data_IF_569210471727
#
_entry.id   IF_569210471727
#
_cell.length_a   1.000
_cell.length_b   1.000
_cell.length_c   1.000
_cell.angle_alpha   90.00
_cell.angle_beta   90.00
_cell.angle_gamma   90.00
#
_symmetry.space_group_name_H-M   'P 1'
#
loop_
_entity.id
_entity.type
_entity.pdbx_description
1 polymer ?
#
# COMPACT_ATOMS: atom_id res chain seq x y z
N UNK A 1 50.49 9.19 -6.82
CA UNK A 1 49.00 8.20 -6.86
C UNK A 1 48.93 8.54 -5.14
N UNK A 2 47.73 9.27 -4.60
CA UNK A 2 47.54 9.26 -3.25
C UNK A 2 46.78 8.41 -2.77
N UNK A 3 47.79 7.43 -1.90
CA UNK A 3 47.57 6.22 -1.04
C UNK A 3 46.22 6.23 -0.76
N UNK A 4 45.14 5.34 -0.86
CA UNK A 4 43.68 4.77 -0.24
C UNK A 4 44.15 4.82 0.97
N UNK A 5 43.83 5.45 1.88
CA UNK A 5 43.50 5.75 3.06
C UNK A 5 42.41 4.34 3.89
N UNK A 6 42.91 3.26 4.49
CA UNK A 6 41.95 2.73 4.77
C UNK A 6 41.36 2.50 6.34
N UNK A 7 40.37 2.44 6.44
CA UNK A 7 39.80 2.12 7.68
C UNK A 7 39.15 0.56 8.23
N UNK A 8 38.62 0.72 9.67
CA UNK A 8 37.98 -0.67 10.19
C UNK A 8 36.78 -0.29 10.25
N UNK A 9 35.80 -0.71 9.76
CA UNK A 9 34.47 -0.91 10.03
C UNK A 9 33.84 -0.14 11.24
N UNK A 10 34.37 -0.37 12.23
CA UNK A 10 34.64 0.85 13.44
C UNK A 10 35.12 1.80 13.68
N UNK A 11 36.54 2.20 12.62
CA UNK A 11 37.05 3.43 12.45
C UNK A 11 35.94 4.12 11.32
N UNK A 12 35.62 3.27 10.60
CA UNK A 12 34.41 4.09 9.65
C UNK A 12 33.22 4.52 10.32
N UNK A 13 32.98 4.12 11.22
CA UNK A 13 31.50 4.33 11.64
C UNK A 13 31.51 5.48 12.18
N UNK A 14 32.92 5.46 13.28
CA UNK A 14 32.84 6.37 13.92
C UNK A 14 33.00 7.76 12.96
N UNK A 15 33.70 7.59 11.97
CA UNK A 15 33.63 9.03 11.27
C UNK A 15 32.57 9.61 10.55
N UNK A 16 31.62 8.54 10.67
CA UNK A 16 30.47 8.99 9.63
C UNK A 16 28.99 9.36 11.28
N UNK A 17 30.05 9.38 12.21
CA UNK A 17 28.84 9.38 13.36
C UNK A 17 27.89 8.52 13.65
N UNK A 18 27.89 7.07 13.47
CA UNK A 18 27.17 6.28 14.09
C UNK A 18 27.87 5.04 14.86
N UNK A 19 27.02 4.61 15.70
CA UNK A 19 27.53 3.19 16.27
C UNK A 19 27.68 2.21 15.37
N UNK A 20 29.11 1.79 16.09
CA UNK A 20 30.08 0.58 15.07
C UNK A 20 28.73 -0.57 14.96
N UNK A 21 28.12 -0.98 16.03
CA UNK A 21 27.07 -2.16 15.62
C UNK A 21 26.00 -1.92 14.63
N UNK A 22 25.32 -0.29 14.20
CA UNK A 22 24.75 -0.46 13.26
C UNK A 22 25.15 -0.41 12.27
N UNK A 23 26.64 0.08 11.74
CA UNK A 23 27.10 -0.02 10.40
C UNK A 23 27.58 -1.48 9.91
N UNK A 24 28.09 -2.34 11.31
CA UNK A 24 27.78 -3.64 10.92
C UNK A 24 26.72 -4.54 10.54
N UNK A 25 25.62 -4.78 11.29
CA UNK A 25 23.90 -4.91 10.75
C UNK A 25 23.70 -4.30 9.14
N UNK A 26 23.92 -2.60 9.12
CA UNK A 26 24.00 -2.07 7.68
C UNK A 26 24.80 -2.87 6.38
N UNK A 27 25.92 -3.45 6.96
CA UNK A 27 26.77 -3.74 5.98
C UNK A 27 26.47 -5.69 5.90
N UNK A 28 25.66 -6.23 7.06
CA UNK A 28 25.29 -7.21 6.52
C UNK A 28 23.90 -7.42 5.86
N UNK A 29 23.21 -6.41 5.83
CA UNK A 29 22.36 -6.43 5.77
C UNK A 29 22.21 -5.84 3.53
N UNK A 30 23.05 -5.42 3.66
CA UNK A 30 23.95 -4.41 2.26
C UNK A 30 24.70 -5.80 1.43
N UNK A 31 24.38 -7.40 2.16
CA UNK A 31 25.18 -8.25 1.68
C UNK A 31 26.75 -7.91 1.80
N UNK A 32 27.44 -7.18 2.19
CA UNK A 32 29.01 -6.56 2.20
C UNK A 32 30.05 -7.34 3.51
N UNK A 33 28.95 -8.30 4.05
CA UNK A 33 29.40 -9.10 5.07
C UNK A 33 28.72 -9.78 5.49
N UNK A 34 29.27 -10.93 5.30
CA UNK A 34 28.87 -12.49 6.25
C UNK A 34 28.98 -12.77 8.03
N UNK A 35 28.38 -13.37 8.64
CA UNK A 35 28.95 -13.82 10.02
C UNK A 35 28.66 -15.07 9.68
N UNK A 36 30.08 -15.93 10.23
CA UNK A 36 30.14 -17.08 10.28
C UNK A 36 31.38 -17.03 11.46
N UNK A 37 30.82 -18.14 12.49
CA UNK A 37 31.08 -18.79 13.55
C UNK A 37 32.22 -17.63 14.35
N UNK A 38 30.94 -16.70 14.73
CA UNK A 38 31.40 -15.12 15.19
C UNK A 38 32.28 -14.48 14.57
N UNK A 39 32.54 -14.68 13.43
CA UNK A 39 33.38 -13.59 12.98
C UNK A 39 32.67 -13.01 11.68
N UNK A 40 33.30 -11.84 11.68
CA UNK A 40 32.70 -11.07 10.06
C UNK A 40 33.61 -11.53 8.70
N UNK A 41 32.75 -11.99 8.06
CA UNK A 41 33.46 -12.25 6.64
C UNK A 41 33.21 -11.26 6.04
N UNK A 42 34.20 -10.91 5.12
CA UNK A 42 34.02 -10.14 3.71
C UNK A 42 33.34 -10.70 2.58
N UNK A 43 32.41 -10.47 2.05
CA UNK A 43 31.38 -10.82 0.79
C UNK A 43 32.38 -10.23 -0.78
N UNK A 44 31.96 -11.14 -1.76
CA UNK A 44 32.53 -10.74 -3.19
C UNK A 44 32.14 -9.38 -3.39
N UNK A 45 30.78 -9.01 -2.96
CA UNK A 45 30.47 -7.80 -2.94
C UNK A 45 31.10 -6.31 -2.24
N UNK A 46 31.51 -7.07 -0.80
CA UNK A 46 32.37 -5.86 -0.42
C UNK A 46 33.77 -5.85 -0.78
N UNK A 47 33.93 -6.71 -1.34
CA UNK A 47 35.23 -6.97 -2.23
C UNK A 47 35.56 -5.75 -3.29
N UNK A 48 34.39 -5.88 -4.20
CA UNK A 48 34.32 -5.28 -5.07
C UNK A 48 33.78 -3.30 -4.87
N UNK A 49 33.44 -3.36 -3.66
CA UNK A 49 33.70 -1.47 -3.21
C UNK A 49 34.63 -1.67 -2.63
N UNK A 50 35.80 -2.03 -2.49
CA UNK A 50 36.92 -1.65 -2.33
C UNK A 50 36.61 -2.28 -0.72
N UNK A 51 36.58 -3.01 -0.14
CA UNK A 51 36.64 -4.07 1.20
C UNK A 51 37.69 -4.96 1.29
N UNK A 52 38.77 -4.88 1.97
CA UNK A 52 40.14 -5.69 1.95
C UNK A 52 40.17 -6.20 3.33
N UNK A 53 40.73 -7.32 3.60
CA UNK A 53 41.63 -7.72 4.95
C UNK A 53 42.86 -7.15 4.78
N UNK A 54 43.07 -6.95 6.36
CA UNK A 54 44.30 -5.92 7.00
C UNK A 54 44.81 -6.83 8.04
N UNK A 55 45.92 -6.87 7.94
CA UNK A 55 46.68 -8.01 8.96
C UNK A 55 47.07 -6.81 9.86
N UNK A 56 46.92 -6.42 11.25
CA UNK A 56 47.86 -5.93 12.14
C UNK A 56 47.97 -6.70 13.74
N UNK A 57 49.54 -5.85 13.91
CA UNK A 57 50.41 -7.01 14.92
C UNK A 57 49.66 -6.56 16.31
N UNK A 58 48.72 -5.56 16.45
CA UNK A 58 48.01 -5.67 17.92
C UNK A 58 46.72 -6.16 17.37
N UNK A 59 45.67 -6.13 16.59
CA UNK A 59 44.09 -6.88 16.56
C UNK A 59 44.11 -7.75 15.45
N UNK A 60 45.20 -8.52 15.34
CA UNK A 60 44.98 -10.21 14.04
C UNK A 60 44.30 -8.97 12.80
N UNK A 61 43.66 -10.22 11.76
CA UNK A 61 43.16 -10.11 10.61
C UNK A 61 42.01 -9.35 10.92
N UNK A 62 41.73 -8.05 10.12
CA UNK A 62 40.83 -7.56 9.81
C UNK A 62 40.09 -6.93 8.65
N UNK A 63 38.79 -6.40 8.60
CA UNK A 63 38.58 -6.21 7.03
C UNK A 63 38.08 -4.66 7.40
N UNK A 64 38.88 -3.64 6.23
CA UNK A 64 38.92 -2.43 6.10
C UNK A 64 38.30 -2.05 4.70
N UNK A 65 37.69 -1.19 4.66
CA UNK A 65 37.05 0.06 3.98
C UNK A 65 37.63 1.13 3.54
N UNK A 66 37.98 1.40 2.02
CA UNK A 66 38.71 3.16 1.85
C UNK A 66 37.63 4.19 2.30
N UNK A 67 38.91 4.72 3.14
CA UNK A 67 37.67 6.25 3.71
C UNK A 67 37.10 7.54 2.96
N UNK A 68 37.42 6.95 1.46
CA UNK A 68 35.90 7.45 0.80
C UNK A 68 34.81 7.33 0.96
N UNK A 69 34.64 5.74 1.47
CA UNK A 69 33.55 5.21 1.75
C UNK A 69 32.29 6.49 2.74
N UNK A 70 33.03 6.66 3.57
CA UNK A 70 32.30 7.55 4.91
C UNK A 70 31.70 8.78 3.61
N UNK A 71 32.44 9.51 2.95
CA UNK A 71 31.87 10.28 1.96
C UNK A 71 30.70 9.51 0.45
N UNK A 72 31.10 8.34 0.46
CA UNK A 72 29.98 7.59 -0.60
C UNK A 72 28.43 7.75 -0.28
N UNK A 73 27.80 7.95 -1.51
CA UNK A 73 26.37 7.88 -1.22
C UNK A 73 25.76 6.96 -0.95
N UNK A 74 26.59 5.77 -0.68
CA UNK A 74 25.66 4.12 -0.65
C UNK A 74 26.11 4.20 1.30
N UNK A 75 26.72 5.09 1.85
CA UNK A 75 26.81 4.98 3.14
C UNK A 75 26.11 6.36 4.32
N UNK A 76 25.77 7.37 3.53
CA UNK A 76 24.85 8.67 4.11
C UNK A 76 23.80 7.91 2.79
N UNK A 77 22.72 6.63 2.52
CA UNK A 77 21.69 7.16 3.27
C UNK A 77 21.11 5.71 3.80
N UNK A 78 21.21 5.58 5.12
CA UNK A 78 19.65 4.90 5.65
C UNK A 78 19.55 5.77 7.26
N UNK A 79 19.38 6.96 6.97
CA UNK A 79 18.82 7.55 7.88
C UNK A 79 16.88 7.44 7.22
N UNK A 80 16.66 6.59 7.29
CA UNK A 80 14.98 6.20 7.08
C UNK A 80 15.10 6.97 6.13
N UNK A 81 14.92 7.09 4.57
CA UNK A 81 14.30 7.84 3.20
C UNK A 81 13.08 7.08 3.51
N UNK A 82 12.16 7.77 3.85
CA UNK A 82 10.66 7.37 3.95
C UNK A 82 10.22 8.65 3.22
N UNK A 83 9.51 7.85 1.89
CA UNK A 83 8.86 8.97 1.17
C UNK A 83 7.77 9.77 1.63
N UNK A 84 7.82 10.98 1.66
CA UNK A 84 6.07 11.84 1.78
C UNK A 84 5.52 11.63 0.32
N UNK A 85 4.44 11.61 0.71
CA UNK A 85 3.34 12.29 -0.89
C UNK A 85 3.96 13.04 -1.79
N UNK A 86 4.58 14.49 -1.47
CA UNK A 86 5.19 15.13 -2.46
C UNK A 86 6.34 14.33 -3.26
N UNK A 87 7.07 13.87 -2.37
CA UNK A 87 8.03 12.76 -3.08
C UNK A 87 8.03 11.94 -4.41
N UNK A 88 6.90 11.25 -3.86
CA UNK A 88 6.06 10.34 -4.72
C UNK A 88 5.54 10.77 -5.66
N UNK A 89 4.58 12.33 -5.65
CA UNK A 89 4.04 12.37 -6.08
C UNK A 89 5.42 13.08 -7.70
N UNK A 90 6.28 14.07 -6.77
CA UNK A 90 7.04 14.14 -8.28
C UNK A 90 8.11 13.40 -9.15
N UNK A 91 7.87 12.10 -8.36
CA UNK A 91 8.38 10.68 -8.93
C UNK A 91 7.01 9.96 -10.51
N UNK A 92 5.53 10.44 -9.85
CA UNK A 92 5.09 10.32 -10.89
C UNK A 92 4.32 10.95 -11.74
N UNK A 93 4.83 12.34 -11.51
CA UNK A 93 4.35 13.61 -12.16
C UNK A 93 3.04 13.80 -11.71
N UNK A 94 2.39 13.40 -10.12
CA UNK A 94 1.12 13.94 -9.50
C UNK A 94 1.38 15.06 -8.64
N UNK A 95 0.17 15.55 -7.91
CA UNK A 95 0.69 16.71 -6.71
C UNK A 95 0.74 15.53 -5.15
N UNK A 96 0.90 16.11 -4.48
CA UNK A 96 0.52 15.52 -2.93
C UNK A 96 -0.22 15.25 -2.74
N UNK A 97 -1.50 15.93 -3.07
CA UNK A 97 -2.74 15.85 -2.86
C UNK A 97 -3.53 14.42 -3.53
N UNK A 98 -3.02 14.53 -4.83
CA UNK A 98 -3.40 13.11 -5.45
C UNK A 98 -3.01 12.31 -4.91
N UNK A 99 -1.65 11.98 -4.60
CA UNK A 99 -1.12 11.08 -3.75
C UNK A 99 -1.89 10.32 -2.68
N UNK A 100 -1.99 11.56 -1.94
CA UNK A 100 -2.78 11.80 -0.39
C UNK A 100 -4.44 10.75 -0.96
N UNK A 101 -4.87 11.56 -1.98
CA UNK A 101 -6.11 10.91 -2.96
C UNK A 101 -6.06 9.30 -2.69
N UNK A 102 -5.08 8.77 -3.59
CA UNK A 102 -4.86 7.67 -4.46
C UNK A 102 -4.60 6.29 -2.50
N UNK A 103 -3.30 6.97 -1.60
CA UNK A 103 -3.65 6.27 -0.35
C UNK A 103 -4.85 6.15 0.47
N UNK A 104 -5.65 7.59 0.58
CA UNK A 104 -6.93 7.30 0.77
C UNK A 104 -7.84 6.65 0.59
N UNK A 105 -7.86 6.36 -1.02
CA UNK A 105 -8.80 5.49 -1.58
C UNK A 105 -8.57 4.21 -1.20
N UNK A 106 -7.28 3.79 -1.61
CA UNK A 106 -6.76 2.45 -0.64
C UNK A 106 -6.99 1.74 1.06
N UNK A 107 -7.52 2.58 1.48
CA UNK A 107 -7.68 2.35 2.93
C UNK A 107 -6.26 2.64 3.94
N UNK A 108 -5.33 3.29 3.45
CA UNK A 108 -3.94 3.60 3.94
C UNK A 108 -4.20 4.75 4.99
N UNK A 109 -4.72 5.46 3.99
CA UNK A 109 -4.31 7.01 4.98
C UNK A 109 -5.98 7.44 5.21
N UNK A 110 -6.27 8.16 6.15
CA UNK A 110 -7.86 8.96 6.12
C UNK A 110 -7.72 10.56 6.68
N UNK A 111 -8.53 11.22 6.08
CA UNK A 111 -8.41 12.41 6.82
C UNK A 111 -8.81 13.06 7.68
N UNK A 112 -8.27 13.85 8.51
CA UNK A 112 -8.09 14.43 9.32
C UNK A 112 -8.76 16.35 9.46
N UNK A 113 -9.15 16.56 10.56
CA UNK A 113 -9.31 18.41 10.73
C UNK A 113 -8.47 19.09 9.71
N UNK A 114 -7.05 18.83 9.63
CA UNK A 114 -5.94 19.49 8.91
C UNK A 114 -5.05 17.71 8.52
N UNK A 115 -4.51 18.01 6.94
CA UNK A 115 -3.67 16.93 6.68
C UNK A 115 -4.31 15.49 6.88
N UNK A 116 -3.94 14.08 7.04
CA UNK A 116 -3.61 13.01 6.88
C UNK A 116 -3.68 12.51 8.14
N UNK A 117 -3.99 11.23 8.78
CA UNK A 117 -3.64 10.62 9.55
C UNK A 117 -3.50 8.99 8.59
N UNK A 118 -2.23 8.28 9.27
CA UNK A 118 -2.40 6.68 9.18
C UNK A 118 -3.20 6.21 9.61
N UNK A 119 -3.62 4.95 8.84
CA UNK A 119 -4.97 3.65 9.42
C UNK A 119 -4.14 2.22 9.84
N UNK A 120 -4.58 1.84 10.56
CA UNK A 120 -4.22 0.36 10.66
C UNK A 120 -3.24 -0.74 9.32
N UNK A 121 -4.37 -0.19 7.85
CA UNK A 121 -3.83 -0.61 7.19
C UNK A 121 -2.32 -0.25 6.55
N UNK A 122 -2.42 1.26 6.84
CA UNK A 122 -1.57 1.86 6.29
C UNK A 122 -0.01 1.64 7.08
N UNK A 123 -0.23 1.18 8.23
CA UNK A 123 1.12 0.75 9.19
C UNK A 123 1.06 -0.07 8.78
N UNK A 124 0.35 -1.48 8.30
CA UNK A 124 0.60 -2.77 8.04
C UNK A 124 1.64 -2.65 6.68
N UNK A 125 1.37 -1.58 5.83
CA UNK A 125 2.23 -1.19 4.39
C UNK A 125 3.71 -1.01 5.02
N UNK A 126 3.73 -0.51 6.00
CA UNK A 126 4.89 0.79 6.47
C UNK A 126 5.09 1.53 6.88
N UNK A 127 4.01 2.17 6.70
CA UNK A 127 3.70 3.61 6.61
C UNK A 127 3.70 4.40 8.33
N UNK A 128 4.20 5.31 8.49
CA UNK A 128 4.44 6.08 9.66
C UNK A 128 3.63 7.21 9.88
N UNK A 129 3.07 7.69 11.19
CA UNK A 129 2.67 9.03 11.27
C UNK A 129 3.33 9.75 11.66
N UNK A 130 3.86 11.68 11.06
CA UNK A 130 4.31 12.28 11.31
C UNK A 130 3.48 13.39 11.25
N UNK A 131 4.49 14.41 11.69
CA UNK A 131 3.52 15.98 12.17
C UNK A 131 4.95 16.87 11.69
N UNK A 132 3.99 18.06 11.00
CA UNK A 132 4.87 19.27 10.37
C UNK A 132 5.36 20.02 11.88
N UNK A 133 6.49 20.24 11.89
CA UNK A 133 7.44 20.60 13.61
C UNK A 133 6.75 22.04 13.64
N UNK A 134 6.09 22.81 12.43
CA UNK A 134 5.68 24.51 12.31
C UNK A 134 4.29 24.74 13.11
N UNK A 135 3.71 23.77 11.59
CA UNK A 135 2.07 23.82 12.08
C UNK A 135 1.33 23.06 12.26
N UNK A 136 1.50 22.10 12.93
CA UNK A 136 0.73 20.58 13.64
C UNK A 136 0.26 19.75 12.71
N UNK A 137 0.48 20.12 11.63
CA UNK A 137 -0.57 19.52 10.58
C UNK A 137 0.27 18.17 10.57
N UNK A 138 -0.39 16.78 10.85
CA UNK A 138 -0.35 15.36 10.57
C UNK A 138 -0.23 14.79 9.31
N UNK A 139 0.69 14.48 8.68
CA UNK A 139 1.16 13.92 7.38
C UNK A 139 1.80 11.87 7.91
N UNK A 140 1.61 11.91 6.57
CA UNK A 140 2.11 10.42 6.68
C UNK A 140 3.15 10.60 5.54
N UNK A 141 4.75 9.29 6.06
CA UNK A 141 5.65 8.82 5.15
C UNK A 141 5.64 7.12 5.13
N UNK A 142 6.62 6.91 4.08
CA UNK A 142 5.94 5.70 3.30
C UNK A 142 7.95 5.63 3.18
N UNK A 143 7.62 3.59 3.01
CA UNK A 143 9.55 3.26 2.55
C UNK A 143 9.51 3.25 1.34
N UNK A 144 10.33 3.16 0.75
CA UNK A 144 10.49 2.85 -0.55
C UNK A 144 9.93 2.08 -1.31
N UNK A 145 10.00 0.76 -0.42
CA UNK A 145 8.92 -0.32 -1.17
C UNK A 145 7.85 0.01 -1.55
N UNK A 146 6.99 1.21 -0.93
CA UNK A 146 5.88 1.29 -1.49
C UNK A 146 5.32 1.36 -2.91
N UNK A 147 6.45 1.89 -3.86
CA UNK A 147 6.70 2.08 -5.32
C UNK A 147 6.59 0.42 -5.80
N UNK A 148 6.63 -0.44 -5.08
CA UNK A 148 6.14 -1.66 -5.77
C UNK A 148 5.34 -2.25 -5.18
N UNK A 149 4.28 -2.09 -4.72
CA UNK A 149 3.26 -2.22 -3.97
C UNK A 149 1.91 -2.66 -5.18
N UNK A 150 1.69 -3.71 -5.71
CA UNK A 150 0.34 -3.73 -6.97
C UNK A 150 -0.75 -2.98 -6.85
N UNK A 151 -1.23 -2.71 -5.60
CA UNK A 151 -2.57 -1.95 -5.11
C UNK A 151 -2.25 -0.28 -5.66
N UNK A 152 -1.21 0.39 -5.00
CA UNK A 152 -0.22 1.71 -5.82
C UNK A 152 -0.35 2.06 -6.72
N UNK A 153 0.36 0.79 -7.27
CA UNK A 153 0.89 1.14 -9.37
C UNK A 153 -0.46 0.76 -9.97
N UNK A 154 -1.26 -0.03 -9.50
CA UNK A 154 -3.01 -0.42 -10.29
C UNK A 154 -3.41 1.12 -10.26
N UNK A 155 -3.44 2.26 -9.04
CA UNK A 155 -4.00 2.88 -8.92
C UNK A 155 -3.59 4.34 -9.36
N UNK A 156 -2.33 4.63 -9.33
CA UNK A 156 -1.18 5.58 -10.11
C UNK A 156 -1.71 5.29 -11.80
N UNK A 157 -1.70 4.10 -12.16
CA UNK A 157 -1.65 3.74 -13.93
C UNK A 157 -3.16 4.08 -14.37
N UNK A 158 -4.28 3.46 -13.11
CA UNK A 158 -5.95 3.77 -13.57
C UNK A 158 -5.76 6.12 -13.33
N UNK A 159 -5.36 6.67 -12.35
CA UNK A 159 -5.30 8.22 -12.21
C UNK A 159 -4.18 8.73 -13.62
N UNK A 160 -3.71 7.91 -14.50
CA UNK A 160 -2.59 8.98 -15.34
C UNK A 160 -3.68 8.20 -16.51
N UNK A 161 -4.61 7.06 -16.68
CA UNK A 161 -4.93 6.73 -17.71
C UNK A 161 -4.44 5.98 -18.61
N UNK A 162 -3.12 5.17 -17.89
CA UNK A 162 -2.40 4.29 -18.67
C UNK A 162 -2.33 2.64 -18.00
N UNK A 163 -4.04 2.35 -17.69
CA UNK A 163 -4.01 1.42 -17.54
C UNK A 163 -4.64 0.43 -18.69
N UNK A 164 -3.68 -0.24 -18.79
CA UNK A 164 -3.83 -1.86 -19.94
C UNK A 164 -5.14 -2.23 -19.53
N UNK A 165 -6.44 -3.33 -20.35
CA UNK A 165 -7.22 -3.55 -19.49
C UNK A 165 -6.82 -5.01 -19.70
N UNK A 166 -6.43 -5.66 -18.40
CA UNK A 166 -5.67 -6.36 -18.43
C UNK A 166 -6.76 -7.67 -18.99
N UNK A 167 -6.37 -8.76 -20.13
CA UNK A 167 -7.85 -8.87 -21.00
C UNK A 167 -8.33 -10.30 -20.27
N UNK A 168 -7.42 -11.44 -20.19
CA UNK A 168 -8.09 -12.49 -20.48
C UNK A 168 -9.75 -13.40 -19.29
N UNK A 169 -9.18 -13.14 -18.20
CA UNK A 169 -10.16 -13.93 -17.20
C UNK A 169 -11.22 -12.67 -17.12
N UNK A 170 -11.32 -11.56 -17.27
CA UNK A 170 -11.89 -10.28 -17.13
C UNK A 170 -13.11 -10.50 -18.13
N UNK A 171 -12.68 -10.81 -19.36
CA UNK A 171 -13.42 -10.92 -20.76
C UNK A 171 -13.96 -11.91 -20.21
N UNK A 172 -13.75 -12.96 -19.95
CA UNK A 172 -14.24 -14.63 -20.47
C UNK A 172 -15.44 -14.63 -18.95
N UNK A 173 -15.22 -13.86 -18.36
CA UNK A 173 -16.38 -13.67 -16.98
C UNK A 173 -17.76 -12.37 -17.54
N UNK A 174 -17.02 -11.65 -17.96
CA UNK A 174 -18.37 -10.38 -18.40
C UNK A 174 -18.96 -11.10 -19.66
N UNK A 175 -18.43 -11.90 -20.53
CA UNK A 175 -19.01 -12.18 -21.87
C UNK A 175 -20.10 -13.16 -21.28
N UNK A 176 -19.81 -13.96 -19.91
CA UNK A 176 -20.78 -15.05 -19.74
C UNK A 176 -22.02 -14.38 -18.34
N UNK A 177 -21.40 -13.24 -18.42
CA UNK A 177 -22.16 -12.50 -17.82
C UNK A 177 -22.81 -11.05 -17.94
N UNK A 178 -23.21 -10.72 -19.05
CA UNK A 178 -23.11 -9.47 -19.44
C UNK A 178 -24.10 -8.70 -18.93
N UNK A 179 -23.64 -6.83 -18.63
CA UNK A 179 -24.28 -6.65 -17.49
C UNK A 179 -25.70 -5.41 -18.61
N UNK A 180 -26.71 -6.11 -18.41
CA UNK A 180 -27.45 -5.66 -19.10
C UNK A 180 -28.87 -4.72 -18.80
N UNK A 181 -28.81 -4.56 -17.09
CA UNK A 181 -29.63 -3.81 -16.70
C UNK A 181 -28.97 -1.91 -16.68
N UNK A 182 -29.30 -1.16 -17.36
CA UNK A 182 -28.62 0.71 -17.23
C UNK A 182 -29.32 1.07 -16.09
N UNK A 183 -28.89 1.01 -15.14
CA UNK A 183 -28.99 2.28 -13.44
C UNK A 183 -29.55 3.72 -14.29
N UNK A 184 -29.46 4.12 -13.34
CA UNK A 184 -30.40 5.65 -13.53
C UNK A 184 -29.08 6.70 -13.38
N UNK A 185 -27.92 6.46 -13.32
CA UNK A 185 -26.58 6.83 -13.29
C UNK A 185 -26.13 6.77 -14.64
N UNK A 186 -26.12 5.53 -14.87
CA UNK A 186 -25.64 5.24 -16.37
C UNK A 186 -24.54 4.16 -16.26
N UNK A 187 -24.87 3.38 -14.97
CA UNK A 187 -23.83 1.93 -15.10
C UNK A 187 -24.97 1.11 -15.29
N UNK A 188 -24.06 -0.03 -15.86
CA UNK A 188 -24.83 -1.13 -16.17
C UNK A 188 -24.19 -2.06 -15.37
N UNK A 189 -25.92 -2.94 -14.85
CA UNK A 189 -25.52 -4.10 -13.56
C UNK A 189 -26.08 -5.19 -14.22
N UNK A 190 -25.45 -6.51 -13.49
CA UNK A 190 -26.30 -7.65 -14.18
C UNK A 190 -27.17 -8.29 -13.55
N UNK A 191 -28.15 -7.34 -12.41
CA UNK A 191 -29.33 -8.09 -12.19
C UNK A 191 -29.74 -6.82 -11.79
N UNK A 192 -31.19 -7.25 -11.57
CA UNK A 192 -32.45 -6.39 -11.31
C UNK A 192 -32.18 -5.96 -9.98
N UNK A 193 -31.79 -6.55 -8.96
CA UNK A 193 -31.00 -6.52 -7.63
C UNK A 193 -30.42 -5.28 -7.31
N UNK A 194 -28.94 -5.69 -8.10
CA UNK A 194 -28.03 -4.08 -7.89
C UNK A 194 -28.40 -3.33 -8.77
N UNK A 195 -29.31 -3.38 -9.61
CA UNK A 195 -30.28 -1.72 -10.28
C UNK A 195 -30.90 -0.85 -9.42
N UNK A 196 -31.76 -2.37 -8.52
CA UNK A 196 -32.54 -1.11 -7.39
C UNK A 196 -31.10 -0.63 -6.45
N UNK A 197 -30.93 -1.10 -5.87
CA UNK A 197 -29.25 -0.67 -5.05
C UNK A 197 -28.62 0.33 -5.71
N UNK A 198 -27.97 -0.03 -6.75
CA UNK A 198 -27.56 1.30 -7.22
C UNK A 198 -28.46 2.40 -7.64
N UNK A 199 -29.56 2.23 -7.96
CA UNK A 199 -30.36 3.53 -8.38
C UNK A 199 -30.74 3.82 -7.07
N UNK A 200 -30.88 3.43 -5.76
CA UNK A 200 -31.11 3.70 -4.63
C UNK A 200 -29.96 4.52 -4.01
N UNK A 201 -28.75 4.15 -4.12
CA UNK A 201 -27.40 4.66 -4.04
C UNK A 201 -27.74 5.93 -4.61
N UNK A 202 -27.74 6.10 -5.85
CA UNK A 202 -27.92 7.56 -6.80
C UNK A 202 -28.79 8.21 -6.33
N UNK A 203 -30.19 8.33 -5.97
CA UNK A 203 -31.28 9.18 -5.95
C UNK A 203 -30.98 9.32 -3.94
N UNK A 204 -29.93 8.98 -3.09
CA UNK A 204 -29.54 9.24 -2.05
C UNK A 204 -28.78 10.52 -2.17
N UNK A 205 -28.54 10.60 -3.06
CA UNK A 205 -27.20 11.39 -3.43
C UNK A 205 -25.62 10.73 -3.05
N UNK A 206 -25.63 9.70 -2.88
CA UNK A 206 -24.57 9.13 -2.24
C UNK A 206 -23.42 8.62 -3.43
N UNK A 207 -22.32 9.16 -3.76
CA UNK A 207 -21.02 8.68 -4.49
C UNK A 207 -20.70 7.09 -4.01
N UNK A 208 -20.96 6.84 -5.43
CA UNK A 208 -20.63 5.43 -5.25
C UNK A 208 -19.75 4.82 -6.75
N UNK A 209 -19.10 3.38 -6.78
CA UNK A 209 -18.47 3.13 -7.92
C UNK A 209 -19.28 1.68 -7.93
N UNK A 210 -19.30 1.05 -8.79
CA UNK A 210 -19.85 -0.37 -9.29
C UNK A 210 -18.82 -0.83 -9.62
N UNK A 211 -18.99 -2.26 -9.88
CA UNK A 211 -18.11 -3.31 -9.86
C UNK A 211 -16.04 -2.82 -9.37
N UNK A 212 -16.30 -2.43 -8.39
CA UNK A 212 -14.90 -1.68 -7.49
C UNK A 212 -14.13 -3.00 -7.28
N UNK A 213 -12.66 -3.01 -7.65
CA UNK A 213 -11.41 -3.64 -7.46
C UNK A 213 -11.05 -3.47 -5.82
N UNK A 214 -10.95 -4.44 -4.65
CA UNK A 214 -10.56 -4.58 -3.47
C UNK A 214 -9.13 -3.58 -3.47
N UNK A 215 -8.62 -2.75 -2.54
CA UNK A 215 -7.38 -2.50 -2.46
C UNK A 215 -6.52 -3.61 -1.96
N UNK A 216 -6.42 -4.80 -2.77
CA UNK A 216 -5.68 -6.02 -2.43
C UNK A 216 -5.05 -6.93 -3.87
N UNK A 217 -4.00 -7.71 -3.50
CA UNK A 217 -3.46 -8.32 -4.38
C UNK A 217 -3.92 -8.96 -4.94
N UNK A 218 -5.31 -9.88 -4.78
CA UNK A 218 -5.77 -10.56 -5.22
C UNK A 218 -6.91 -9.92 -5.89
N UNK A 219 -7.03 -10.85 -7.25
CA UNK A 219 -8.34 -9.84 -8.09
C UNK A 219 -9.77 -9.65 -7.72
N UNK A 220 -10.25 -9.90 -6.97
CA UNK A 220 -11.22 -9.36 -6.03
C UNK A 220 -12.37 -8.29 -6.82
N UNK A 221 -13.06 -7.74 -6.78
CA UNK A 221 -14.23 -6.87 -6.94
C UNK A 221 -15.41 -7.18 -5.98
N UNK A 222 -15.96 -5.57 -5.52
CA UNK A 222 -16.78 -5.32 -4.50
C UNK A 222 -18.52 -5.28 -5.39
N UNK A 223 -19.22 -5.41 -5.18
CA UNK A 223 -20.43 -4.75 -5.84
C UNK A 223 -20.64 -3.69 -6.13
N UNK A 224 -20.58 -2.70 -4.89
CA UNK A 224 -20.43 -1.39 -4.57
C UNK A 224 -19.87 -0.93 -3.57
N UNK A 225 -18.77 0.57 -4.14
CA UNK A 225 -17.56 0.87 -2.99
C UNK A 225 -18.15 2.03 -2.71
N UNK A 226 -18.58 2.84 -1.66
CA UNK A 226 -18.90 3.97 -1.23
C UNK A 226 -17.47 5.24 -0.45
N UNK A 227 -17.01 5.76 -1.36
CA UNK A 227 -15.43 6.04 -0.65
C UNK A 227 -16.06 6.87 0.59
N UNK A 228 -17.22 7.84 0.62
CA UNK A 228 -16.95 8.61 1.89
C UNK A 228 -17.13 7.74 3.28
N UNK A 229 -17.33 6.62 3.77
CA UNK A 229 -17.38 5.83 4.62
C UNK A 229 -16.15 4.76 4.28
N UNK A 230 -15.37 4.27 3.16
CA UNK A 230 -14.84 3.45 2.76
C UNK A 230 -15.85 2.08 2.95
N UNK A 231 -16.33 2.09 2.73
CA UNK A 231 -17.32 1.24 2.85
C UNK A 231 -17.96 0.08 1.66
N UNK A 232 -18.07 -1.20 1.56
CA UNK A 232 -17.67 -2.31 -0.17
C UNK A 232 -19.40 -2.66 0.58
N UNK A 233 -20.09 -2.61 -0.28
CA UNK A 233 -21.63 -3.34 -0.58
C UNK A 233 -21.71 -4.64 -1.32
N UNK A 234 -22.26 -5.96 -0.61
CA UNK A 234 -22.15 -7.08 -1.62
C UNK A 234 -23.75 -7.81 -1.46
N UNK A 235 -24.24 -7.75 -2.51
CA UNK A 235 -25.17 -8.25 -2.27
C UNK A 235 -25.66 -9.90 -2.75
N UNK A 236 -25.66 -10.75 -2.01
CA UNK A 236 -26.09 -12.42 -2.01
C UNK A 236 -27.30 -12.89 -2.47
N UNK A 237 -27.54 -12.77 -3.66
CA UNK A 237 -28.91 -13.25 -4.68
C UNK A 237 -28.90 -14.12 -4.73
N UNK A 238 -28.15 -15.36 -4.51
CA UNK A 238 -27.93 -16.83 -5.25
C UNK A 238 -27.25 -17.84 -4.54
N UNK A 239 -28.36 -18.38 -3.52
CA UNK A 239 -27.73 -19.17 -1.97
C UNK A 239 -27.64 -20.46 -2.31
N UNK A 240 -28.02 -20.98 -3.97
CA UNK A 240 -28.46 -22.33 -3.65
C UNK A 240 -27.33 -23.58 -4.47
N UNK A 241 -26.22 -22.40 -4.70
CA UNK A 241 -24.69 -23.30 -5.14
C UNK A 241 -23.57 -23.43 -4.42
N UNK A 242 -23.44 -24.65 -4.11
CA UNK A 242 -22.22 -25.31 -2.98
C UNK A 242 -20.92 -24.18 -3.90
N UNK A 243 -20.57 -23.76 -5.14
CA UNK A 243 -19.09 -23.16 -5.57
C UNK A 243 -19.60 -21.45 -5.18
N UNK A 244 -21.06 -21.13 -5.49
CA UNK A 244 -21.68 -19.90 -4.73
C UNK A 244 -20.91 -19.76 -3.48
N UNK A 245 -21.40 -20.34 -2.32
CA UNK A 245 -21.30 -20.20 -1.05
C UNK A 245 -19.59 -20.45 -0.83
N UNK A 246 -19.06 -21.54 -1.29
CA UNK A 246 -17.66 -20.81 -1.14
C UNK A 246 -16.87 -19.78 -1.56
N UNK A 247 -17.66 -18.89 -3.06
CA UNK A 247 -16.60 -17.86 -3.04
C UNK A 247 -17.35 -17.11 -2.23
N UNK A 248 -18.45 -16.76 -1.91
CA UNK A 248 -19.37 -15.58 -0.76
C UNK A 248 -18.08 -16.16 0.79
N UNK A 249 -18.02 -17.53 0.79
CA UNK A 249 -16.67 -17.16 2.35
C UNK A 249 -15.52 -16.61 1.71
N UNK A 250 -15.10 -17.80 0.65
CA UNK A 250 -13.80 -16.73 0.38
C UNK A 250 -13.65 -14.77 0.51
N UNK A 251 -14.72 -14.52 -0.20
CA UNK A 251 -14.63 -13.41 -0.36
C UNK A 251 -15.23 -12.33 1.01
N UNK A 252 -15.71 -13.25 2.44
CA UNK A 252 -15.84 -12.71 3.51
C UNK A 252 -14.82 -12.78 4.61
N UNK A 253 -13.91 -13.84 3.97
CA UNK A 253 -13.02 -14.01 4.87
C UNK A 253 -11.32 -12.90 4.41
N UNK A 254 -11.25 -12.61 2.96
CA UNK A 254 -10.67 -11.30 2.81
C UNK A 254 -11.24 -9.88 3.29
N UNK A 255 -12.44 -9.62 3.10
CA UNK A 255 -13.04 -8.06 4.10
C UNK A 255 -12.95 -8.92 5.19
N UNK A 256 -12.27 -9.72 6.43
CA UNK A 256 -12.56 -9.77 7.53
C UNK A 256 -10.84 -9.51 7.72
N UNK A 257 -9.74 -10.39 6.81
CA UNK A 257 -8.12 -10.30 6.67
C UNK A 257 -7.82 -8.61 6.61
N UNK A 258 -8.59 -8.13 6.17
CA UNK A 258 -8.13 -6.72 5.71
C UNK A 258 -8.90 -5.35 6.32
N UNK A 259 -9.75 -6.10 7.25
CA UNK A 259 -10.52 -4.95 8.06
C UNK A 259 -11.02 -4.13 7.04
N UNK A 260 -11.65 -4.45 6.49
CA UNK A 260 -12.92 -3.66 5.17
C UNK A 260 -14.49 -3.52 6.10
N UNK A 261 -14.69 -1.91 5.66
CA UNK A 261 -15.94 -2.26 6.27
C UNK A 261 -17.01 -2.68 5.31
N UNK A 262 -17.84 -3.97 5.45
CA UNK A 262 -18.63 -4.50 4.76
C UNK A 262 -20.05 -4.40 5.10
N UNK A 263 -20.86 -3.95 4.08
CA UNK A 263 -22.65 -4.11 4.14
C UNK A 263 -22.62 -5.03 3.37
N UNK A 264 -23.42 -6.57 4.01
CA UNK A 264 -23.95 -8.05 3.01
C UNK A 264 -25.50 -7.59 2.62
N UNK A 265 -26.28 -7.59 1.52
CA UNK A 265 -27.63 -7.21 0.97
C UNK A 265 -27.60 -8.73 0.68
N UNK A 266 -29.11 -8.81 1.35
CA UNK A 266 -29.94 -10.01 0.44
C UNK A 266 -31.31 -9.94 0.03
N UNK A 267 -31.69 -11.20 -0.53
CA UNK A 267 -33.23 -10.16 -0.91
C UNK A 267 -33.99 -9.60 -0.56
N UNK A 268 -34.64 -9.61 0.34
CA UNK A 268 -35.24 -9.19 1.64
C UNK A 268 -35.32 -7.90 1.73
N UNK A 269 -33.99 -7.70 1.88
CA UNK A 269 -33.25 -5.88 1.93
C UNK A 269 -33.11 -5.05 1.20
N UNK A 270 -33.19 -5.78 0.13
CA UNK A 270 -33.26 -5.63 -1.73
C UNK A 270 -35.16 -4.60 -1.26
N UNK A 271 -36.04 -5.46 -0.80
CA UNK A 271 -37.61 -5.42 -1.32
C UNK A 271 -37.56 -3.89 0.03
N UNK A 272 -36.38 -3.64 0.58
CA UNK A 272 -36.89 -2.08 1.74
C UNK A 272 -35.93 -1.31 1.33
N UNK A 273 -35.00 -0.81 0.60
CA UNK A 273 -33.65 0.04 0.77
C UNK A 273 -34.14 0.85 1.48
N UNK A 274 -34.76 1.59 1.49
CA UNK A 274 -35.36 2.98 1.95
C UNK A 274 -35.03 2.54 3.95
N UNK A 275 -35.51 1.45 4.37
CA UNK A 275 -35.20 1.25 5.82
C UNK A 275 -34.07 0.59 6.13
N UNK A 276 -33.19 -0.04 5.10
CA UNK A 276 -32.02 -1.24 5.50
C UNK A 276 -30.84 0.14 5.24
N UNK A 277 -30.71 0.24 4.13
CA UNK A 277 -29.34 0.97 3.74
C UNK A 277 -29.13 2.12 4.69
N UNK A 278 -30.06 3.15 5.05
CA UNK A 278 -29.39 4.38 6.09
C UNK A 278 -28.69 4.07 7.34
N UNK A 279 -29.89 3.20 7.36
CA UNK A 279 -29.12 2.69 9.09
C UNK A 279 -27.76 1.68 9.09
N UNK A 280 -27.72 1.27 7.88
CA UNK A 280 -26.72 0.52 7.97
C UNK A 280 -25.01 1.37 7.57
N UNK A 281 -25.83 2.26 6.66
CA UNK A 281 -24.76 3.16 6.37
C UNK A 281 -24.12 4.08 7.31
N UNK A 282 -24.99 4.46 8.11
CA UNK A 282 -24.81 5.40 9.42
C UNK A 282 -23.74 4.83 10.08
N UNK A 283 -23.44 3.76 10.30
CA UNK A 283 -22.75 3.18 11.29
C UNK A 283 -21.67 3.18 10.40
N UNK A 284 -21.20 3.54 9.20
CA UNK A 284 -19.86 4.24 8.95
C UNK A 284 -19.84 5.58 8.60
N UNK A 285 -20.82 6.23 8.97
CA UNK A 285 -20.54 7.65 9.11
C UNK A 285 -21.40 7.98 7.46
N UNK A 286 -21.59 7.55 6.75
CA UNK A 286 -22.31 8.01 5.36
C UNK A 286 -24.13 8.05 5.57
N UNK A 287 -24.59 9.58 5.89
CA UNK A 287 -25.97 10.09 5.93
C UNK A 287 -26.50 9.83 4.56
N UNK A 288 -27.70 9.44 4.59
CA UNK A 288 -28.49 9.27 3.96
C UNK A 288 -29.62 10.41 4.40
N UNK A 289 -29.91 11.36 3.59
CA UNK A 289 -30.81 11.92 3.64
C UNK A 289 -30.80 13.03 5.12
#
# INVERSE_FOLDING_TARGET
MSEIKLRSTSALAKQIGIPSKELFSKFLKDGLLEKSDDQWILTSLGEKIGGQYVDSKKYGRYIAWPSSMASAPTIEIQKDTRLTAKALGTMYGLTANKINSIFSELGWITKYLKGWKITEQGIKQGGIQDEDLKSGIPFVRWPETIISKKPFLDSIQEVKGESEMSPAKKVEFREKFEAKQRATDGHFVRSKAEMLIDNWLYMAEIVHAYERKLPVEENVYCDFYIPTGKVYIEYWGYENDSKYLNRKKEKIEIYKKYGFNLIELQDQDVQNLDDVLPRMLLKFGVKAY
#
